data_IF_979556902945
#
_entry.id   IF_979556902945
#
_cell.length_a   1.000
_cell.length_b   1.000
_cell.length_c   1.000
_cell.angle_alpha   90.00
_cell.angle_beta   90.00
_cell.angle_gamma   90.00
#
_symmetry.space_group_name_H-M   'P 1'
#
loop_
_entity.id
_entity.type
_entity.pdbx_description
1 polymer ?
#
# COMPACT_ATOMS: atom_id res chain seq x y z
N UNK A 1 12.98 -3.95 -20.29
CA UNK A 1 12.37 -4.87 -20.34
C UNK A 1 10.79 -4.39 -19.61
N UNK A 2 9.71 -5.32 -19.64
CA UNK A 2 8.48 -5.55 -19.00
C UNK A 2 9.09 -5.81 -17.87
N UNK A 3 8.22 -5.30 -16.52
CA UNK A 3 8.41 -6.05 -15.34
C UNK A 3 7.94 -7.08 -15.41
N UNK A 4 8.90 -7.90 -14.26
CA UNK A 4 8.32 -9.57 -13.98
C UNK A 4 7.00 -9.44 -13.93
N UNK A 5 6.48 -9.02 -12.83
CA UNK A 5 5.33 -8.49 -12.00
C UNK A 5 5.19 -7.12 -11.62
N UNK A 6 4.00 -6.78 -11.83
CA UNK A 6 3.20 -5.71 -11.11
C UNK A 6 2.30 -5.69 -10.20
N UNK A 7 2.84 -5.33 -8.60
CA UNK A 7 2.02 -5.76 -7.27
C UNK A 7 1.55 -4.64 -6.92
N UNK A 8 0.56 -4.71 -6.06
CA UNK A 8 0.25 -3.73 -5.24
C UNK A 8 -0.32 -4.27 -3.75
N UNK A 9 0.16 -3.25 -3.04
CA UNK A 9 -0.24 -3.32 -1.68
C UNK A 9 -0.95 -2.69 -1.19
N UNK A 10 -1.96 -3.21 -0.09
CA UNK A 10 -2.83 -2.24 0.57
C UNK A 10 -2.35 -2.61 2.29
N UNK A 11 -2.60 -1.39 2.70
CA UNK A 11 -2.15 -2.03 4.63
C UNK A 11 -3.26 -0.53 4.84
N UNK A 12 -3.79 -1.45 6.13
CA UNK A 12 -4.73 -1.07 6.50
C UNK A 12 -4.56 -0.85 8.05
N UNK A 13 -4.35 0.28 8.60
CA UNK A 13 -4.50 1.06 9.68
C UNK A 13 -5.32 1.02 10.55
N UNK A 14 -5.72 1.57 11.83
CA UNK A 14 -6.49 1.96 12.53
C UNK A 14 -6.70 3.33 12.27
N UNK A 15 -5.46 4.46 11.99
CA UNK A 15 -5.79 5.97 11.23
C UNK A 15 -5.64 5.97 10.23
N UNK A 16 -4.78 5.05 8.97
CA UNK A 16 -5.08 5.15 7.87
C UNK A 16 -4.80 4.12 7.04
N UNK A 17 -5.53 4.67 5.45
CA UNK A 17 -4.92 3.08 4.82
C UNK A 17 -3.80 4.00 3.62
N UNK A 18 -2.89 2.81 3.22
CA UNK A 18 -1.43 2.66 2.48
C UNK A 18 -2.16 2.16 1.22
N UNK A 19 -1.72 2.32 -0.05
CA UNK A 19 -1.55 1.67 -1.48
C UNK A 19 -0.14 2.36 -1.75
N UNK A 20 0.32 1.13 -2.22
CA UNK A 20 1.84 0.93 -3.28
C UNK A 20 1.41 0.30 -3.93
N UNK A 21 1.20 0.88 -5.36
CA UNK A 21 1.81 -0.33 -7.05
C UNK A 21 3.09 0.07 -6.93
N UNK A 22 3.67 -0.94 -7.85
CA UNK A 22 4.97 -0.81 -8.00
C UNK A 22 5.33 -2.05 -9.09
N UNK A 23 6.15 -1.80 -10.14
CA UNK A 23 6.66 -2.74 -10.67
C UNK A 23 8.31 -3.35 -10.24
N UNK A 24 7.67 -4.67 -10.20
CA UNK A 24 8.77 -5.59 -9.59
C UNK A 24 9.49 -6.40 -10.40
N UNK A 25 10.88 -5.63 -11.25
CA UNK A 25 11.92 -6.47 -11.89
C UNK A 25 12.26 -8.02 -10.89
N UNK A 26 13.38 -8.65 -12.02
CA UNK A 26 13.28 -10.22 -11.70
C UNK A 26 14.82 -10.46 -10.25
N UNK A 27 15.73 -8.96 -10.26
CA UNK A 27 16.28 -8.69 -9.56
C UNK A 27 16.02 -8.24 -8.12
N UNK A 28 14.02 -8.12 -8.14
CA UNK A 28 13.65 -7.74 -6.99
C UNK A 28 13.68 -6.50 -6.87
N UNK A 29 14.49 -5.55 -7.70
CA UNK A 29 14.31 -3.88 -7.80
C UNK A 29 12.52 -3.38 -8.01
N UNK A 30 12.50 -2.19 -7.38
CA UNK A 30 11.46 -1.87 -7.81
C UNK A 30 11.09 -0.84 -8.15
N UNK A 31 10.03 0.01 -9.13
CA UNK A 31 10.23 0.81 -9.36
C UNK A 31 8.25 1.34 -9.05
N UNK A 32 8.21 2.05 -8.42
CA UNK A 32 7.18 2.71 -7.90
C UNK A 32 6.24 3.36 -8.84
N UNK A 33 5.09 3.18 -8.84
CA UNK A 33 3.75 3.53 -10.21
C UNK A 33 3.60 4.59 -9.41
N UNK A 34 2.71 4.20 -8.30
CA UNK A 34 1.37 4.89 -7.68
C UNK A 34 1.46 5.07 -6.11
N UNK A 35 1.45 5.78 -5.19
CA UNK A 35 1.83 5.76 -3.67
C UNK A 35 0.42 6.68 -3.14
N UNK A 36 -0.58 5.49 -2.83
CA UNK A 36 -1.13 7.04 -1.39
C UNK A 36 -1.60 6.28 -0.38
N UNK A 37 -1.85 7.43 0.14
CA UNK A 37 -2.18 7.61 1.64
C UNK A 37 -3.43 8.38 1.94
N UNK A 38 -3.89 7.75 2.60
CA UNK A 38 -5.68 8.47 3.13
C UNK A 38 -5.78 8.18 4.62
N UNK A 39 -5.76 9.51 5.54
CA UNK A 39 -6.50 9.29 6.59
C UNK A 39 -8.11 8.59 6.95
N UNK A 40 -8.16 7.47 7.22
CA UNK A 40 -9.80 7.27 7.18
C UNK A 40 -9.93 6.30 8.72
N UNK A 41 -9.07 6.85 9.60
CA UNK A 41 -9.78 6.67 10.98
C UNK A 41 -10.81 5.90 11.73
N UNK A 42 -10.30 4.34 11.17
CA UNK A 42 -11.10 2.85 11.33
C UNK A 42 -10.51 2.62 12.24
N UNK A 43 -9.87 3.19 13.33
CA UNK A 43 -10.00 2.70 14.90
C UNK A 43 -10.52 3.76 15.51
N UNK A 44 -11.46 4.16 15.09
CA UNK A 44 -12.09 5.31 15.76
C UNK A 44 -13.39 4.58 16.86
N UNK A 45 -12.85 4.96 18.29
CA UNK A 45 -14.31 3.99 18.88
C UNK A 45 -14.32 2.49 18.51
N UNK A 46 -13.45 2.26 18.32
CA UNK A 46 -12.89 0.56 18.81
C UNK A 46 -12.66 0.27 20.18
N UNK A 47 -11.84 1.02 20.86
CA UNK A 47 -11.85 0.73 22.53
C UNK A 47 -12.62 1.36 23.49
N UNK A 48 -13.93 2.14 22.99
CA UNK A 48 -14.79 2.89 23.53
C UNK A 48 -15.84 1.95 24.39
N UNK A 49 -15.77 1.12 25.32
CA UNK A 49 -16.06 0.22 26.25
C UNK A 49 -15.79 0.72 27.87
#
# INVERSE_FOLDING_TARGET
MPPESRIAVVDLGTNSTRLLVADVAGDGSLTELERRSEVTRLGDGVDAT
#
